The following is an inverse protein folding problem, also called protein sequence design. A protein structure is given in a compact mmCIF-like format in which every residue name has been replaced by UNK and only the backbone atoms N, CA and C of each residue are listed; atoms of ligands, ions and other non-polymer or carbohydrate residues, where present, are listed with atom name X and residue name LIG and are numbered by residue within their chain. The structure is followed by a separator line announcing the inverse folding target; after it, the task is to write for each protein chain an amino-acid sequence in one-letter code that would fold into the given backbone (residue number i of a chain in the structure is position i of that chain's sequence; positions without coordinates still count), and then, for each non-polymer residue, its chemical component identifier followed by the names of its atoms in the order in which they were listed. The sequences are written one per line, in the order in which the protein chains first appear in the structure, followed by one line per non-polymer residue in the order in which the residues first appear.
data_IF_832159114451
#
_entry.id   IF_832159114451
#
_cell.length_a   1.000
_cell.length_b   1.000
_cell.length_c   1.000
_cell.angle_alpha   90.00
_cell.angle_beta   90.00
_cell.angle_gamma   90.00
#
_symmetry.space_group_name_H-M   'P 1'
#
loop_
_entity.id
_entity.type
_entity.pdbx_description
1 polymer ?
#
# COMPACT_ATOMS: atom_id res chain seq x y z
N UNK A 1 6.42 5.19 1.72
CA UNK A 1 6.09 4.87 0.66
C UNK A 1 7.29 4.60 -0.25
N UNK A 2 7.41 3.47 -0.92
CA UNK A 2 8.61 3.33 -1.50
C UNK A 2 8.51 2.10 -2.83
N UNK A 3 9.34 2.71 -3.57
CA UNK A 3 9.21 2.09 -4.92
C UNK A 3 9.03 2.71 -5.73
N UNK A 4 8.27 2.17 -6.91
CA UNK A 4 7.55 2.52 -7.87
C UNK A 4 6.53 3.34 -7.97
N UNK A 5 6.21 4.78 -7.19
CA UNK A 5 4.94 4.93 -7.06
C UNK A 5 5.47 6.76 -7.43
N UNK A 6 4.28 7.67 -7.87
CA UNK A 6 4.77 8.85 -8.47
C UNK A 6 5.63 9.40 -7.64
N UNK A 7 5.46 9.74 -6.27
CA UNK A 7 5.51 10.23 -5.30
C UNK A 7 6.09 9.95 -4.18
N UNK A 8 7.25 9.05 -3.96
CA UNK A 8 7.76 8.92 -3.14
C UNK A 8 8.07 9.37 -2.08
N UNK A 9 8.23 9.09 -0.64
CA UNK A 9 8.24 9.72 0.55
C UNK A 9 7.44 9.08 2.01
N UNK A 10 7.47 10.03 2.85
CA UNK A 10 6.83 9.48 4.14
C UNK A 10 5.63 10.08 3.96
N UNK A 11 4.63 9.38 4.22
CA UNK A 11 2.70 10.15 4.68
C UNK A 11 2.58 9.36 5.48
N UNK A 12 2.03 10.73 6.10
CA UNK A 12 0.85 10.24 7.48
C UNK A 12 -0.05 9.48 7.47
N UNK A 13 -0.32 8.61 7.88
CA UNK A 13 -1.66 7.43 7.72
C UNK A 13 -2.70 7.55 8.35
N UNK A 14 -3.91 7.68 8.69
CA UNK A 14 -4.63 8.64 9.62
C UNK A 14 -5.48 6.97 9.69
N UNK A 15 -6.36 6.77 11.20
CA UNK A 15 -6.74 5.57 11.33
C UNK A 15 -7.91 5.42 9.87
N UNK A 16 -7.93 4.14 9.95
CA UNK A 16 -9.13 4.25 8.87
C UNK A 16 -8.94 4.05 7.28
N UNK A 17 -7.96 4.70 6.96
CA UNK A 17 -7.49 4.61 5.33
C UNK A 17 -7.28 3.25 5.41
N UNK A 18 -7.29 3.27 3.98
CA UNK A 18 -6.95 1.85 3.13
C UNK A 18 -5.94 1.70 2.29
N UNK A 19 -5.69 1.15 1.78
CA UNK A 19 -4.23 0.92 0.74
C UNK A 19 -4.83 1.73 -0.38
N UNK A 20 -5.84 1.99 -1.29
CA UNK A 20 -6.11 2.51 -1.95
C UNK A 20 -5.69 4.24 -1.89
N UNK A 21 -6.60 4.51 -0.69
CA UNK A 21 -6.07 6.19 -0.45
C UNK A 21 -4.79 6.39 0.12
N UNK A 22 -3.92 5.55 0.35
CA UNK A 22 -2.45 5.64 0.63
C UNK A 22 -1.76 5.70 -0.33
N UNK A 23 -1.98 5.37 -1.55
CA UNK A 23 -1.72 5.07 -3.05
C UNK A 23 -2.05 6.40 -4.04
N UNK A 24 -3.24 6.60 -3.29
CA UNK A 24 -3.78 8.14 -3.96
C UNK A 24 -2.73 9.24 -3.68
N UNK A 25 -2.37 9.11 -1.87
CA UNK A 25 -2.02 10.63 -1.63
C UNK A 25 0.11 10.39 -2.26
N UNK A 26 0.14 9.26 -3.10
CA UNK A 26 1.84 9.26 -3.07
C UNK A 26 1.35 9.86 -4.89
N UNK A 27 0.23 9.80 -5.37
CA UNK A 27 0.07 10.39 -6.81
C UNK A 27 -0.34 9.02 -7.68
N UNK A 28 -0.64 8.16 -7.17
CA UNK A 28 -0.96 6.71 -7.35
C UNK A 28 0.34 5.51 -8.11
N UNK A 29 0.38 4.56 -8.74
CA UNK A 29 1.02 3.76 -9.02
C UNK A 29 2.41 3.88 -10.39
N UNK A 30 3.16 4.42 -10.48
CA UNK A 30 4.67 4.39 -11.43
C UNK A 30 3.83 3.61 -12.83
N UNK A 31 4.50 4.16 -13.20
CA UNK A 31 4.54 3.46 -14.82
C UNK A 31 4.96 2.17 -15.02
N UNK A 32 6.16 1.79 -14.23
CA UNK A 32 6.42 0.31 -13.92
C UNK A 32 6.23 -0.75 -13.02
N UNK A 33 5.18 0.18 -12.04
CA UNK A 33 4.53 -0.77 -10.92
C UNK A 33 4.26 -2.05 -11.18
N UNK A 34 4.55 -2.77 -10.25
CA UNK A 34 3.96 -4.42 -10.01
C UNK A 34 2.75 -4.19 -9.02
N UNK A 35 1.76 -3.78 -9.52
CA UNK A 35 0.27 -3.97 -8.70
C UNK A 35 0.04 -5.19 -8.23
N UNK A 36 0.84 -6.14 -8.48
CA UNK A 36 0.32 -7.53 -8.57
C UNK A 36 1.30 -8.20 -6.97
N UNK A 37 2.20 -7.40 -6.47
CA UNK A 37 2.83 -7.66 -5.44
C UNK A 37 3.29 -6.62 -4.53
N UNK A 38 2.02 -5.72 -4.48
CA UNK A 38 2.56 -4.66 -3.17
C UNK A 38 2.98 -5.06 -2.27
N UNK A 39 3.67 -4.61 -1.10
CA UNK A 39 3.59 -5.60 0.20
C UNK A 39 3.93 -4.00 1.15
N UNK A 40 2.99 -4.75 2.18
CA UNK A 40 3.11 -3.53 3.44
C UNK A 40 4.02 -4.41 4.60
N UNK A 41 5.02 -3.82 4.92
CA UNK A 41 5.65 -3.97 6.28
C UNK A 41 4.61 -3.28 7.43
N UNK A 42 4.35 -4.28 8.09
CA UNK A 42 3.66 -3.66 9.67
C UNK A 42 4.63 -4.09 10.81
N UNK A 43 4.58 -2.85 11.55
CA UNK A 43 5.08 -3.42 12.88
C UNK A 43 4.16 -3.24 13.78
N UNK A 44 4.34 -4.87 14.03
CA UNK A 44 3.17 -5.79 15.72
C UNK A 44 4.69 -6.05 16.95
N UNK A 45 4.41 -5.19 17.57
CA UNK A 45 5.23 -6.02 19.03
C UNK A 45 6.68 -5.47 18.78
N UNK A 46 7.49 -6.64 18.73
CA UNK A 46 8.73 -6.81 18.07
C UNK A 46 9.04 -7.38 17.06
N UNK A 47 7.81 -7.54 16.09
CA UNK A 47 8.22 -8.72 14.69
C UNK A 47 7.71 -7.28 13.82
N UNK A 48 7.99 -7.58 12.66
CA UNK A 48 7.94 -6.85 11.26
C UNK A 48 6.72 -7.97 10.80
N UNK A 49 5.31 -7.85 10.71
CA UNK A 49 4.94 -8.42 9.53
C UNK A 49 4.91 -8.06 7.94
N UNK A 50 5.05 -8.73 7.23
CA UNK A 50 4.69 -8.46 5.74
C UNK A 50 3.42 -9.18 5.19
N UNK A 51 2.62 -8.15 4.52
CA UNK A 51 1.56 -8.33 4.01
C UNK A 51 2.07 -7.82 2.62
N UNK A 52 1.09 -8.79 1.41
CA UNK A 52 1.41 -8.92 0.25
C UNK A 52 -0.05 -8.87 -0.62
N UNK A 53 -0.30 -7.61 -1.17
CA UNK A 53 -1.37 -7.14 -2.00
C UNK A 53 -1.28 -7.35 -3.58
N UNK A 54 -2.42 -8.02 -4.16
CA UNK A 54 -2.62 -7.98 -5.21
C UNK A 54 -3.57 -6.48 -5.21
N UNK A 55 -2.76 -5.49 -5.55
CA UNK A 55 -4.01 -4.31 -5.91
C UNK A 55 -4.48 -4.52 -7.35
N UNK A 56 -4.33 -5.31 -8.19
CA UNK A 56 -5.12 -5.27 -9.50
C UNK A 56 -6.40 -5.62 -9.37
N UNK A 57 -6.57 -6.64 -8.77
CA UNK A 57 -8.10 -7.08 -8.22
C UNK A 57 -8.81 -5.60 -7.69
N UNK A 58 -7.78 -5.11 -6.74
CA UNK A 58 -8.88 -4.20 -5.90
C UNK A 58 -8.92 -2.59 -7.13
N UNK A 59 -8.12 -2.31 -8.19
CA UNK A 59 -8.42 -1.64 -8.73
C UNK A 59 -8.91 -1.46 -10.22
N UNK A 60 -9.53 -3.33 -10.30
CA UNK A 60 -10.35 -3.31 -11.38
C UNK A 60 -11.73 -3.32 -11.01
N UNK A 61 -12.09 -3.04 -9.61
CA UNK A 61 -13.33 -3.75 -8.58
C UNK A 61 -13.85 -4.80 -8.27
N UNK A 62 -12.83 -5.95 -8.66
CA UNK A 62 -13.33 -7.22 -8.66
C UNK A 62 -13.39 -7.25 -7.23
N UNK A 63 -12.58 -6.91 -6.56
CA UNK A 63 -12.80 -7.31 -4.81
C UNK A 63 -12.03 -6.44 -3.82
N UNK A 64 -13.04 -5.97 -3.68
CA UNK A 64 -12.56 -4.46 -2.75
C UNK A 64 -12.08 -4.80 -1.22
N UNK A 65 -12.44 -5.96 -0.68
CA UNK A 65 -12.10 -6.78 0.66
C UNK A 65 -10.84 -6.73 0.44
N UNK A 66 -9.91 -7.54 -0.16
CA UNK A 66 -8.57 -6.79 -0.65
C UNK A 66 -7.65 -5.50 -0.78
N UNK A 67 -8.16 -4.24 -0.55
CA UNK A 67 -8.11 -3.23 -0.12
C UNK A 67 -7.58 -2.43 1.17
N UNK A 68 -6.45 -3.00 1.59
CA UNK A 68 -6.44 -3.45 2.90
C UNK A 68 -6.25 -2.46 4.48
N UNK A 69 -6.88 -1.85 4.77
CA UNK A 69 -7.07 -0.77 6.08
C UNK A 69 -5.70 -0.61 6.35
N UNK A 70 -5.12 0.35 6.37
CA UNK A 70 -3.48 0.76 6.95
C UNK A 70 -3.84 1.15 8.37
N UNK A 71 -2.45 0.97 8.88
CA UNK A 71 -2.39 1.22 10.25
C UNK A 71 -1.25 2.47 10.01
N UNK A 72 -1.35 3.19 11.74
CA UNK A 72 0.23 4.41 11.24
C UNK A 72 1.33 3.20 11.86
N UNK A 73 2.71 4.00 11.20
CA UNK A 73 3.65 3.45 11.06
C UNK A 73 3.82 1.89 9.86
N UNK A 74 2.85 1.98 9.33
CA UNK A 74 2.99 0.79 7.94
C UNK A 74 3.95 1.37 6.93
N UNK A 75 4.62 0.65 6.59
CA UNK A 75 5.60 1.04 5.24
C UNK A 75 4.81 0.12 4.04
N UNK A 76 4.68 0.71 2.81
CA UNK A 76 4.39 0.37 1.53
C UNK A 76 5.61 0.13 0.86
N UNK A 77 5.75 -1.18 0.04
CA UNK A 77 6.74 -0.98 -1.06
C UNK A 77 5.91 -1.85 -2.35
N UNK A 78 6.73 -0.84 -3.37
CA UNK A 78 5.97 -0.62 -4.35
C UNK A 78 6.74 -1.57 -5.25
N UNK A 79 6.80 -2.57 -6.05
CA UNK A 79 8.22 -3.25 -6.87
C UNK A 79 7.56 -2.72 -8.33
#
# INVERSE_FOLDING_TARGET
MLGEVNRPGVYKLHSGEVLSQALAEAGGLGQFADAAKIRILRHEDKETVVLTVNYVVVRSGGDVSADVPMEPGDTVQVP
#
